data_IF_826106387867
#
_entry.id   IF_826106387867
#
_cell.length_a   1.000
_cell.length_b   1.000
_cell.length_c   1.000
_cell.angle_alpha   90.00
_cell.angle_beta   90.00
_cell.angle_gamma   90.00
#
_symmetry.space_group_name_H-M   'P 1'
#
loop_
_entity.id
_entity.type
_entity.pdbx_description
1 polymer ?
#
# COMPACT_ATOMS: atom_id res chain seq x y z
N UNK A 1 14.93 -101.55 -91.83
CA UNK A 1 14.67 -99.94 -92.47
C UNK A 1 14.85 -99.21 -91.20
N UNK A 2 15.84 -98.45 -91.10
CA UNK A 2 16.00 -97.31 -90.34
C UNK A 2 14.74 -96.10 -91.10
N UNK A 3 14.35 -95.38 -89.64
CA UNK A 3 15.30 -93.98 -89.36
C UNK A 3 15.07 -93.49 -87.58
N UNK A 4 16.46 -92.88 -87.16
CA UNK A 4 15.96 -91.57 -86.75
C UNK A 4 15.46 -90.99 -85.37
N UNK A 5 15.67 -90.46 -84.26
CA UNK A 5 16.21 -89.00 -84.20
C UNK A 5 16.60 -89.35 -82.12
N UNK A 6 18.02 -88.29 -81.99
CA UNK A 6 17.86 -87.46 -80.85
C UNK A 6 17.68 -87.53 -79.58
N UNK A 7 18.79 -87.73 -78.47
CA UNK A 7 18.84 -86.28 -77.33
C UNK A 7 17.89 -86.49 -76.55
N UNK A 8 18.59 -86.69 -75.13
CA UNK A 8 19.33 -85.89 -74.08
C UNK A 8 18.95 -86.69 -72.68
N UNK A 9 20.22 -86.10 -72.08
CA UNK A 9 20.88 -86.79 -70.44
C UNK A 9 19.90 -85.43 -69.61
N UNK A 10 19.22 -86.36 -68.30
CA UNK A 10 19.47 -85.75 -67.24
C UNK A 10 19.70 -86.14 -66.24
N UNK A 11 20.77 -85.03 -65.56
CA UNK A 11 20.90 -85.24 -64.42
C UNK A 11 21.04 -84.12 -63.73
N UNK A 12 19.99 -83.94 -62.44
CA UNK A 12 19.32 -82.69 -61.93
C UNK A 12 19.58 -82.77 -60.45
N UNK A 13 19.78 -83.58 -59.35
CA UNK A 13 19.92 -83.85 -58.45
C UNK A 13 20.63 -83.08 -57.34
N UNK A 14 21.91 -83.20 -57.79
CA UNK A 14 23.13 -83.18 -56.97
C UNK A 14 23.73 -81.44 -56.99
N UNK A 15 23.74 -80.95 -58.33
CA UNK A 15 24.24 -80.16 -58.88
C UNK A 15 23.37 -78.14 -58.12
N UNK A 16 21.82 -78.59 -58.01
CA UNK A 16 21.29 -77.82 -57.40
C UNK A 16 21.53 -77.06 -55.75
N UNK A 17 21.68 -78.25 -55.30
CA UNK A 17 22.11 -78.25 -53.71
C UNK A 17 23.24 -77.36 -53.37
N UNK A 18 24.72 -77.74 -54.69
CA UNK A 18 25.59 -77.03 -53.96
C UNK A 18 25.52 -75.23 -54.21
N UNK A 19 24.92 -75.05 -55.74
CA UNK A 19 24.91 -73.90 -55.64
C UNK A 19 23.91 -73.08 -55.23
N UNK A 20 22.78 -73.62 -53.90
CA UNK A 20 22.16 -73.00 -52.92
C UNK A 20 22.86 -73.19 -51.78
N UNK A 21 24.17 -73.65 -51.57
CA UNK A 21 24.90 -73.87 -50.32
C UNK A 21 26.09 -72.58 -50.77
N UNK A 22 26.36 -71.73 -51.42
CA UNK A 22 27.06 -70.92 -51.97
C UNK A 22 26.32 -69.78 -51.38
N UNK A 23 25.12 -69.30 -52.29
CA UNK A 23 24.45 -68.57 -51.87
C UNK A 23 23.99 -68.03 -50.53
N UNK A 24 23.83 -69.52 -49.52
CA UNK A 24 23.53 -69.38 -48.83
C UNK A 24 24.92 -68.76 -47.19
N UNK A 25 26.06 -69.15 -48.04
CA UNK A 25 27.45 -68.81 -47.43
C UNK A 25 27.53 -67.34 -47.73
N UNK A 26 27.31 -66.92 -48.88
CA UNK A 26 27.37 -65.34 -48.65
C UNK A 26 26.32 -64.86 -48.76
N UNK A 27 25.08 -65.17 -48.11
CA UNK A 27 23.85 -64.46 -47.32
C UNK A 27 24.68 -64.07 -45.38
N UNK A 28 25.18 -65.89 -45.17
CA UNK A 28 25.56 -65.99 -43.61
C UNK A 28 26.65 -64.41 -43.51
N UNK A 29 27.95 -64.96 -44.69
CA UNK A 29 28.86 -63.57 -44.23
C UNK A 29 28.42 -62.00 -44.24
N UNK A 30 27.17 -61.92 -45.41
CA UNK A 30 26.69 -60.66 -45.41
C UNK A 30 25.51 -60.01 -44.01
N UNK A 31 25.12 -60.96 -43.19
CA UNK A 31 24.37 -61.24 -42.37
C UNK A 31 25.41 -60.77 -41.13
N UNK A 32 26.51 -61.99 -40.78
CA UNK A 32 27.44 -61.49 -40.00
C UNK A 32 28.11 -59.78 -39.94
N UNK A 33 28.70 -59.00 -41.22
CA UNK A 33 28.75 -58.00 -41.10
C UNK A 33 27.54 -56.87 -41.00
N UNK A 34 26.27 -57.25 -41.31
CA UNK A 34 25.72 -56.41 -40.87
C UNK A 34 25.36 -56.35 -39.27
N UNK A 35 25.36 -57.66 -38.59
CA UNK A 35 25.50 -57.83 -37.18
C UNK A 35 26.72 -56.97 -36.12
N UNK A 36 27.93 -57.34 -37.09
CA UNK A 36 28.98 -56.25 -36.52
C UNK A 36 29.13 -54.90 -36.71
N UNK A 37 27.99 -54.03 -37.93
CA UNK A 37 27.87 -53.31 -38.17
C UNK A 37 26.66 -52.61 -36.92
N UNK A 38 25.77 -53.53 -36.79
CA UNK A 38 24.37 -52.81 -35.53
C UNK A 38 24.83 -53.20 -34.27
N UNK A 39 25.93 -53.85 -33.87
CA UNK A 39 26.83 -53.95 -32.62
C UNK A 39 27.59 -52.75 -32.15
N UNK A 40 28.58 -52.49 -33.47
CA UNK A 40 29.22 -50.87 -33.16
C UNK A 40 27.89 -50.03 -33.21
N UNK A 41 27.05 -49.77 -33.84
CA UNK A 41 26.14 -48.64 -33.64
C UNK A 41 25.37 -48.78 -32.43
N UNK A 42 24.69 -49.77 -31.61
CA UNK A 42 24.70 -50.08 -30.51
C UNK A 42 25.72 -49.40 -29.15
N UNK A 43 27.00 -49.77 -29.79
CA UNK A 43 28.06 -49.57 -28.58
C UNK A 43 27.84 -48.12 -28.50
N UNK A 44 28.19 -47.46 -29.24
CA UNK A 44 28.02 -46.09 -30.04
C UNK A 44 27.02 -45.38 -28.84
N UNK A 45 25.91 -45.63 -29.19
CA UNK A 45 24.73 -44.79 -28.47
C UNK A 45 24.76 -45.06 -27.13
N UNK A 46 25.03 -46.87 -26.41
CA UNK A 46 25.59 -46.75 -25.46
C UNK A 46 26.14 -46.20 -24.70
N UNK A 47 27.69 -45.48 -25.03
CA UNK A 47 28.48 -45.01 -24.51
C UNK A 47 28.19 -43.46 -25.14
N UNK A 48 27.20 -43.14 -25.64
CA UNK A 48 26.83 -41.23 -25.65
C UNK A 48 25.92 -41.85 -24.56
N UNK A 49 24.85 -42.56 -24.43
CA UNK A 49 23.91 -42.22 -23.24
C UNK A 49 24.21 -42.36 -22.12
N UNK A 50 25.08 -42.83 -21.41
CA UNK A 50 26.35 -42.73 -20.66
C UNK A 50 26.60 -41.83 -19.99
N UNK A 51 27.55 -40.97 -21.05
CA UNK A 51 27.81 -39.66 -20.86
C UNK A 51 26.65 -38.72 -20.57
N UNK A 52 25.71 -39.24 -21.35
CA UNK A 52 24.64 -37.86 -21.21
C UNK A 52 23.99 -38.01 -19.78
N UNK A 53 23.83 -39.54 -18.90
CA UNK A 53 23.77 -39.57 -17.90
C UNK A 53 24.70 -39.09 -16.96
N UNK A 54 25.50 -39.03 -16.98
CA UNK A 54 26.82 -38.76 -16.09
C UNK A 54 26.21 -36.87 -16.01
N UNK A 55 26.67 -36.46 -17.56
CA UNK A 55 26.06 -34.85 -17.43
C UNK A 55 24.96 -34.52 -16.85
N UNK A 56 23.93 -35.17 -16.65
CA UNK A 56 22.31 -35.34 -15.98
C UNK A 56 22.63 -35.25 -15.10
N UNK A 57 23.25 -36.18 -14.20
CA UNK A 57 23.53 -36.33 -12.96
C UNK A 57 23.93 -35.17 -11.94
N UNK A 58 25.02 -34.46 -12.67
CA UNK A 58 25.77 -33.15 -12.35
C UNK A 58 25.19 -32.08 -12.53
N UNK A 59 24.44 -31.90 -13.36
CA UNK A 59 23.13 -30.60 -13.31
C UNK A 59 21.96 -30.61 -12.61
N UNK A 60 21.50 -32.33 -12.18
CA UNK A 60 20.53 -32.60 -10.91
C UNK A 60 21.57 -32.09 -9.92
N UNK A 61 22.40 -31.95 -9.21
CA UNK A 61 23.19 -31.91 -8.13
C UNK A 61 23.29 -30.26 -8.25
N UNK A 62 23.75 -29.62 -9.08
CA UNK A 62 23.75 -28.24 -9.49
C UNK A 62 22.41 -27.93 -8.76
N UNK A 63 21.44 -27.98 -9.34
CA UNK A 63 20.09 -27.69 -9.26
C UNK A 63 19.46 -28.04 -8.04
N UNK A 64 20.21 -29.04 -7.25
CA UNK A 64 19.89 -29.12 -6.11
C UNK A 64 20.68 -28.21 -4.61
N UNK A 65 21.64 -28.22 -5.07
CA UNK A 65 22.76 -27.19 -4.27
C UNK A 65 21.67 -25.79 -4.48
N UNK A 66 21.98 -25.35 -5.66
CA UNK A 66 20.46 -24.17 -6.11
C UNK A 66 19.41 -23.68 -5.44
N UNK A 67 18.43 -24.51 -5.25
CA UNK A 67 17.65 -25.00 -5.06
C UNK A 67 17.73 -24.84 -2.72
N UNK A 68 18.54 -25.82 -2.72
CA UNK A 68 18.88 -25.46 -0.95
C UNK A 68 19.38 -24.11 -0.49
N UNK A 69 19.74 -23.64 -1.25
CA UNK A 69 20.13 -22.20 -1.53
C UNK A 69 19.52 -20.95 -1.12
N UNK A 70 19.08 -21.36 -2.04
CA UNK A 70 17.18 -20.23 -2.32
C UNK A 70 16.50 -20.43 -1.12
N UNK A 71 16.26 -21.29 -0.96
CA UNK A 71 15.09 -21.80 0.03
C UNK A 71 16.05 -21.04 1.78
N UNK A 72 17.14 -21.31 1.64
CA UNK A 72 17.68 -20.74 3.14
C UNK A 72 18.17 -19.48 2.60
N UNK A 73 17.95 -18.73 1.77
CA UNK A 73 17.72 -17.43 1.59
C UNK A 73 16.17 -16.84 1.88
N UNK A 74 15.05 -17.24 1.09
CA UNK A 74 13.90 -17.28 1.56
C UNK A 74 13.99 -17.65 3.33
N UNK A 75 13.93 -18.70 3.56
CA UNK A 75 13.72 -18.68 5.08
C UNK A 75 14.60 -17.53 6.24
N UNK A 76 15.50 -16.89 5.79
CA UNK A 76 16.10 -16.17 6.63
C UNK A 76 15.00 -14.76 6.26
N UNK A 77 15.04 -14.54 4.89
CA UNK A 77 13.77 -13.34 5.03
C UNK A 77 12.48 -13.40 5.65
N UNK A 78 12.06 -15.08 5.51
CA UNK A 78 10.98 -15.17 6.39
C UNK A 78 10.75 -14.83 8.10
N UNK A 79 12.22 -15.48 8.58
CA UNK A 79 12.39 -14.72 9.87
C UNK A 79 12.45 -13.34 10.24
N UNK A 80 13.05 -12.99 9.50
CA UNK A 80 13.57 -11.35 9.49
C UNK A 80 12.48 -10.86 9.42
N UNK A 81 11.44 -10.55 8.92
CA UNK A 81 9.89 -10.23 8.39
C UNK A 81 8.90 -10.42 9.77
N UNK A 82 9.69 -11.65 10.08
CA UNK A 82 8.33 -11.83 11.42
C UNK A 82 8.86 -11.01 12.74
N UNK A 83 10.74 -11.33 12.68
CA UNK A 83 11.05 -10.34 13.89
C UNK A 83 10.72 -9.43 14.11
N UNK A 84 10.77 -8.60 12.60
CA UNK A 84 10.13 -7.48 12.45
C UNK A 84 9.01 -6.95 12.89
N UNK A 85 7.90 -7.86 12.26
CA UNK A 85 6.85 -7.50 12.26
C UNK A 85 6.37 -7.57 14.27
N UNK A 86 6.91 -8.30 14.39
CA UNK A 86 6.42 -8.43 16.71
C UNK A 86 6.92 -7.82 17.19
N UNK A 87 8.39 -7.07 16.59
CA UNK A 87 8.68 -5.37 17.41
C UNK A 87 7.73 -4.47 16.57
N UNK A 88 7.81 -4.39 15.75
CA UNK A 88 6.33 -3.39 15.37
C UNK A 88 4.71 -3.52 16.38
N UNK A 89 4.99 -4.77 16.28
CA UNK A 89 3.80 -4.75 17.29
C UNK A 89 3.52 -4.75 18.62
N UNK A 90 5.18 -5.34 19.36
CA UNK A 90 4.91 -4.89 20.81
C UNK A 90 5.26 -3.08 20.61
N UNK A 91 6.02 -2.17 20.10
CA UNK A 91 5.77 -0.66 19.96
C UNK A 91 4.62 -0.14 19.94
N UNK A 92 3.59 -0.98 18.94
CA UNK A 92 2.38 -0.38 19.02
C UNK A 92 1.72 -0.79 20.41
N UNK A 93 2.05 -1.55 20.84
CA UNK A 93 0.89 -2.15 21.97
C UNK A 93 1.33 -1.02 23.21
N UNK A 94 2.68 -0.72 23.13
CA UNK A 94 3.49 0.03 24.48
C UNK A 94 2.60 1.95 24.17
N UNK A 95 2.60 1.84 22.84
CA UNK A 95 2.30 3.36 22.37
C UNK A 95 0.54 3.54 22.85
N UNK A 96 -0.01 2.35 22.63
CA UNK A 96 -1.60 2.54 23.17
C UNK A 96 -2.07 2.56 24.17
N UNK A 97 -1.26 1.84 24.62
CA UNK A 97 -0.63 1.54 26.61
C UNK A 97 -0.85 3.08 27.19
N UNK A 98 0.23 3.56 26.70
CA UNK A 98 0.49 4.97 27.03
C UNK A 98 -0.48 6.41 26.51
N UNK A 99 -1.19 5.69 25.42
CA UNK A 99 -2.45 6.74 25.42
C UNK A 99 -3.64 6.35 25.70
N UNK A 100 -4.12 5.47 26.21
CA UNK A 100 -5.31 5.09 27.25
C UNK A 100 -5.57 5.85 27.98
N UNK A 101 -4.16 6.31 29.29
CA UNK A 101 -4.95 7.27 30.19
C UNK A 101 -5.34 8.64 29.83
N UNK A 102 -4.84 9.14 28.48
CA UNK A 102 -5.35 10.54 28.02
C UNK A 102 -6.43 10.51 27.32
N UNK A 103 -6.84 9.40 26.56
CA UNK A 103 -8.22 9.27 25.86
C UNK A 103 -9.67 9.34 26.75
N UNK A 104 -10.75 9.89 26.08
CA UNK A 104 -11.87 9.64 26.60
C UNK A 104 -12.32 8.33 25.72
N UNK A 105 -12.98 7.77 26.76
CA UNK A 105 -13.70 6.14 26.04
C UNK A 105 -14.47 6.46 25.12
N UNK A 106 -14.10 5.87 23.99
CA UNK A 106 -14.58 6.17 22.55
C UNK A 106 -16.02 5.79 22.63
N UNK A 107 -16.69 4.95 23.34
CA UNK A 107 -18.06 4.50 23.69
C UNK A 107 -18.92 5.95 23.72
N UNK A 108 -17.95 6.81 24.76
CA UNK A 108 -18.95 8.20 25.39
C UNK A 108 -18.57 9.26 24.53
N UNK A 109 -18.33 9.05 23.33
CA UNK A 109 -18.17 10.23 22.32
C UNK A 109 -19.65 10.17 21.82
N UNK A 110 -20.26 9.29 20.82
CA UNK A 110 -21.89 9.89 20.63
C UNK A 110 -22.50 10.52 21.61
N UNK A 111 -22.38 10.24 23.20
CA UNK A 111 -23.03 10.95 23.78
C UNK A 111 -22.62 12.77 24.19
N UNK A 112 -21.89 12.18 24.26
CA UNK A 112 -21.22 13.76 24.22
C UNK A 112 -21.34 14.37 23.13
N UNK A 113 -21.13 14.19 21.84
CA UNK A 113 -21.68 14.58 20.45
C UNK A 113 -22.99 15.24 20.84
N UNK A 114 -24.17 14.14 21.05
CA UNK A 114 -25.41 14.48 20.91
C UNK A 114 -25.56 15.41 22.33
N UNK A 115 -25.04 15.82 23.20
CA UNK A 115 -25.21 17.01 24.32
C UNK A 115 -24.76 18.17 23.55
N UNK A 116 -23.50 17.92 22.86
CA UNK A 116 -23.25 19.11 22.99
C UNK A 116 -24.07 19.84 21.24
N UNK A 117 -24.56 18.87 20.39
CA UNK A 117 -25.81 19.36 19.50
C UNK A 117 -26.67 19.73 20.41
N UNK A 118 -27.38 19.45 21.02
CA UNK A 118 -28.49 19.97 21.71
C UNK A 118 -28.17 21.24 22.29
N UNK A 119 -27.11 21.31 23.12
CA UNK A 119 -26.35 22.85 23.61
C UNK A 119 -26.51 23.75 22.71
N UNK A 120 -25.66 23.58 21.49
CA UNK A 120 -25.76 24.27 20.08
C UNK A 120 -26.98 25.06 19.61
N UNK A 121 -27.88 24.17 19.57
CA UNK A 121 -29.29 24.31 19.22
C UNK A 121 -30.00 24.92 20.11
N UNK A 122 -30.15 25.05 21.56
CA UNK A 122 -31.20 25.71 22.41
C UNK A 122 -30.10 27.54 22.41
N UNK A 123 -28.66 26.96 22.21
CA UNK A 123 -28.31 28.57 22.40
C UNK A 123 -28.40 29.14 20.89
N UNK A 124 -28.48 28.44 20.11
CA UNK A 124 -28.81 29.25 18.46
C UNK A 124 -30.03 29.79 18.77
N UNK A 125 -30.90 29.25 19.76
CA UNK A 125 -32.60 29.70 20.01
C UNK A 125 -32.67 30.69 20.86
N UNK A 126 -32.02 30.76 21.54
CA UNK A 126 -31.74 31.63 22.34
C UNK A 126 -31.27 33.30 21.84
N UNK A 127 -30.21 33.13 21.58
CA UNK A 127 -29.36 33.87 20.92
C UNK A 127 -30.62 34.85 19.46
N UNK A 128 -31.25 34.28 19.29
CA UNK A 128 -32.00 34.34 17.70
C UNK A 128 -33.33 35.27 18.91
N UNK A 129 -33.60 35.09 19.85
CA UNK A 129 -34.83 35.82 20.66
C UNK A 129 -34.16 36.83 21.46
N UNK A 130 -33.03 37.14 22.06
CA UNK A 130 -32.21 37.83 22.53
C UNK A 130 -31.55 39.22 21.55
N UNK A 131 -31.56 38.97 20.02
CA UNK A 131 -31.39 39.32 19.08
C UNK A 131 -32.58 40.30 18.75
N UNK A 132 -33.78 39.63 18.59
CA UNK A 132 -35.15 40.15 18.30
C UNK A 132 -35.42 41.31 19.78
N UNK A 133 -35.55 40.82 20.70
CA UNK A 133 -35.81 42.18 21.84
C UNK A 133 -34.73 43.24 21.19
N UNK A 134 -33.27 42.56 21.56
CA UNK A 134 -32.51 43.45 21.47
C UNK A 134 -32.47 45.15 19.91
N UNK A 135 -33.14 44.26 19.62
CA UNK A 135 -33.29 45.20 17.66
C UNK A 135 -34.52 45.87 18.35
N UNK A 136 -35.37 45.46 18.37
CA UNK A 136 -36.70 46.50 18.95
C UNK A 136 -36.10 47.59 20.25
N UNK A 137 -35.27 47.08 21.01
CA UNK A 137 -34.64 48.12 21.77
C UNK A 137 -33.62 48.99 21.53
N UNK A 138 -33.27 48.74 20.27
CA UNK A 138 -32.68 49.54 18.95
C UNK A 138 -33.14 50.91 18.53
N UNK A 139 -34.58 49.97 17.90
CA UNK A 139 -35.39 50.63 17.33
C UNK A 139 -35.98 52.12 18.05
N UNK A 140 -36.50 51.31 19.52
CA UNK A 140 -36.91 52.30 20.58
C UNK A 140 -36.24 53.35 20.98
N UNK A 141 -34.79 52.96 20.75
CA UNK A 141 -33.46 53.83 21.28
C UNK A 141 -33.41 54.88 19.85
N UNK A 142 -33.96 55.43 19.20
CA UNK A 142 -33.84 56.06 18.12
C UNK A 142 -32.98 55.63 16.84
N UNK A 143 -32.85 54.29 16.74
CA UNK A 143 -31.82 53.19 16.00
C UNK A 143 -30.24 53.43 16.06
N UNK A 144 -30.17 54.09 17.53
CA UNK A 144 -28.80 54.22 18.47
C UNK A 144 -28.40 52.74 19.21
N UNK A 145 -27.38 51.87 18.10
CA UNK A 145 -26.53 50.91 19.18
C UNK A 145 -26.05 51.62 20.35
N UNK A 146 -26.28 50.27 21.64
CA UNK A 146 -25.79 50.43 23.02
C UNK A 146 -24.41 50.53 22.90
N UNK A 147 -23.58 51.29 23.97
CA UNK A 147 -22.36 51.56 24.06
C UNK A 147 -21.37 50.23 23.75
N UNK A 148 -21.57 49.02 24.52
CA UNK A 148 -20.97 48.09 24.27
C UNK A 148 -20.91 47.05 23.23
N UNK A 149 -21.76 47.84 21.89
CA UNK A 149 -21.93 47.05 20.69
C UNK A 149 -20.83 47.80 19.67
N UNK A 150 -19.99 48.89 20.45
CA UNK A 150 -19.26 49.55 19.86
C UNK A 150 -17.87 49.02 20.01
N UNK A 151 -16.68 49.52 19.50
CA UNK A 151 -15.19 50.13 19.39
C UNK A 151 -15.07 51.36 20.54
N UNK A 152 -14.41 51.03 21.56
CA UNK A 152 -14.18 52.29 22.21
C UNK A 152 -12.92 53.57 21.67
N UNK A 153 -12.53 52.84 20.72
CA UNK A 153 -11.30 53.44 19.58
C UNK A 153 -11.73 54.67 19.10
N UNK A 154 -11.98 53.59 17.39
CA UNK A 154 -12.98 54.16 16.58
C UNK A 154 -14.63 54.54 16.74
N UNK A 155 -15.30 54.12 17.65
CA UNK A 155 -16.81 54.34 17.73
C UNK A 155 -17.70 53.51 16.50
N UNK A 156 -17.10 52.70 15.61
CA UNK A 156 -17.67 51.79 14.92
C UNK A 156 -18.38 50.52 15.73
N UNK A 157 -19.86 50.24 15.31
CA UNK A 157 -20.58 48.97 15.79
C UNK A 157 -19.44 47.66 15.53
N UNK A 158 -19.63 47.22 16.05
CA UNK A 158 -18.99 45.08 15.91
C UNK A 158 -19.88 44.72 14.86
N UNK A 159 -19.54 43.91 14.22
CA UNK A 159 -20.72 42.97 13.23
C UNK A 159 -19.73 42.11 12.33
N UNK A 160 -20.16 41.91 11.52
CA UNK A 160 -19.63 40.87 10.30
C UNK A 160 -17.92 41.02 9.84
N UNK A 161 -17.73 42.47 9.40
CA UNK A 161 -16.52 43.70 8.98
C UNK A 161 -15.48 43.59 10.41
N UNK A 162 -16.43 43.73 11.37
CA UNK A 162 -15.37 44.81 12.73
C UNK A 162 -15.96 43.85 13.99
N UNK A 163 -14.82 42.63 14.04
CA UNK A 163 -15.42 41.96 15.31
C UNK A 163 -14.62 42.06 16.51
N UNK A 164 -15.03 42.32 17.43
CA UNK A 164 -14.22 42.59 18.91
C UNK A 164 -13.11 41.69 19.34
N UNK A 165 -12.45 42.15 19.18
CA UNK A 165 -11.11 41.01 19.62
C UNK A 165 -11.14 41.48 21.43
N UNK A 166 -10.87 40.31 21.86
CA UNK A 166 -10.18 40.25 23.38
C UNK A 166 -8.84 40.37 23.73
N UNK A 167 -8.24 41.22 24.13
CA UNK A 167 -6.72 41.48 24.60
C UNK A 167 -6.58 40.51 26.27
N UNK A 168 -5.68 40.27 25.88
CA UNK A 168 -4.76 39.06 27.31
C UNK A 168 -5.04 40.26 28.54
N UNK A 169 -5.24 41.51 28.34
CA UNK A 169 -5.39 42.11 29.66
C UNK A 169 -7.11 42.70 29.90
N UNK A 170 -7.75 41.65 29.34
CA UNK A 170 -9.43 41.63 29.49
C UNK A 170 -9.72 42.94 28.85
N UNK A 171 -8.97 43.98 27.93
CA UNK A 171 -10.05 45.19 27.03
C UNK A 171 -10.23 44.03 26.13
N UNK A 172 -11.46 45.02 24.82
CA UNK A 172 -11.66 44.50 24.05
C UNK A 172 -11.60 45.89 22.38
N UNK A 173 -11.37 45.37 21.20
CA UNK A 173 -11.07 46.70 20.61
C UNK A 173 -11.35 45.64 19.35
N UNK A 174 -11.89 46.54 17.64
CA UNK A 174 -11.90 45.95 16.91
C UNK A 174 -10.71 45.94 16.21
N UNK A 175 -11.40 44.63 15.03
CA UNK A 175 -9.96 43.95 14.30
C UNK A 175 -9.26 44.90 13.66
N UNK A 176 -10.28 46.24 13.04
CA UNK A 176 -9.49 47.43 12.20
C UNK A 176 -8.23 48.08 13.28
N UNK A 177 -8.69 48.46 14.48
CA UNK A 177 -8.40 49.27 15.59
C UNK A 177 -6.71 48.30 16.02
N UNK A 178 -6.95 47.02 15.67
CA UNK A 178 -5.82 46.10 15.99
C UNK A 178 -4.89 45.63 14.93
N UNK A 179 -5.03 46.36 13.63
CA UNK A 179 -4.13 46.47 12.61
C UNK A 179 -3.27 47.95 12.72
N UNK A 180 -4.39 48.84 13.70
CA UNK A 180 -3.31 49.74 13.27
C UNK A 180 -2.53 50.29 14.95
N UNK A 181 -2.50 48.95 15.49
CA UNK A 181 -1.80 49.49 16.76
C UNK A 181 -1.18 48.15 16.67
N UNK A 182 -0.87 47.20 16.05
CA UNK A 182 0.11 46.15 15.79
C UNK A 182 1.53 46.27 15.47
N UNK A 183 1.75 45.65 16.41
CA UNK A 183 3.79 46.17 15.60
C UNK A 183 3.54 44.21 15.59
N UNK A 184 5.07 43.47 15.36
CA UNK A 184 5.53 42.09 14.65
C UNK A 184 4.21 41.04 15.12
N UNK A 185 4.81 40.95 16.35
CA UNK A 185 4.04 39.68 17.05
C UNK A 185 3.04 39.96 18.35
N UNK A 186 2.80 41.68 18.19
CA UNK A 186 2.27 41.82 19.99
C UNK A 186 1.45 43.09 19.62
N UNK A 187 0.23 43.28 20.38
CA UNK A 187 -0.42 44.08 20.14
C UNK A 187 -0.19 45.18 21.32
N UNK A 188 0.30 46.64 21.45
CA UNK A 188 -0.23 47.36 22.36
C UNK A 188 -1.27 47.68 23.08
N UNK A 189 -1.93 47.19 24.46
CA UNK A 189 -3.32 47.63 24.67
C UNK A 189 -3.47 49.37 24.66
N UNK A 190 -4.53 49.77 24.14
CA UNK A 190 -4.65 51.07 24.19
C UNK A 190 -5.22 51.79 25.24
N UNK A 191 -5.74 50.85 26.19
CA UNK A 191 -6.25 51.52 27.59
C UNK A 191 -4.99 51.08 28.82
N UNK A 192 -4.58 50.30 28.80
CA UNK A 192 -4.02 50.29 29.62
C UNK A 192 -1.82 49.60 29.53
N UNK A 193 -1.77 49.73 27.95
CA UNK A 193 -0.93 50.28 27.67
C UNK A 193 0.11 48.53 27.79
N UNK A 194 -0.66 47.44 28.06
CA UNK A 194 0.11 46.17 28.69
C UNK A 194 0.29 45.30 26.97
N UNK A 195 1.10 44.92 26.89
CA UNK A 195 1.66 44.08 25.74
C UNK A 195 0.86 42.90 25.96
N UNK A 196 0.54 42.41 24.62
CA UNK A 196 -0.49 41.60 24.62
C UNK A 196 -0.31 40.21 23.25
N UNK A 197 0.46 39.52 23.34
CA UNK A 197 0.39 38.66 21.43
C UNK A 197 -0.95 38.46 20.67
N UNK A 198 0.11 38.67 19.58
CA UNK A 198 -1.73 38.25 18.51
C UNK A 198 -1.89 36.81 18.41
N UNK A 199 -1.22 35.87 18.67
CA UNK A 199 -1.64 34.70 18.79
C UNK A 199 -2.84 34.23 19.72
N UNK A 200 -2.55 35.04 20.72
CA UNK A 200 -3.60 35.10 22.03
C UNK A 200 -4.96 35.79 21.65
N UNK A 201 -4.79 36.55 20.54
CA UNK A 201 -6.24 36.96 20.25
C UNK A 201 -7.62 36.39 20.00
N UNK A 202 -8.45 36.76 20.60
CA UNK A 202 -9.52 35.74 21.21
C UNK A 202 -10.83 36.70 20.74
N UNK A 203 -11.99 36.13 19.71
CA UNK A 203 -13.03 36.96 19.51
C UNK A 203 -13.79 36.75 20.77
N UNK A 204 -14.48 38.10 21.29
CA UNK A 204 -14.89 38.44 22.29
C UNK A 204 -16.22 38.16 22.07
N UNK A 205 -17.08 36.98 21.90
CA UNK A 205 -18.06 35.93 21.81
C UNK A 205 -19.43 37.07 22.55
N UNK A 206 -19.17 37.23 24.14
CA UNK A 206 -20.20 37.75 24.85
C UNK A 206 -20.59 38.96 23.75
N UNK A 207 -20.19 40.17 23.07
CA UNK A 207 -20.10 40.82 22.48
C UNK A 207 -20.67 40.46 21.11
N UNK A 208 -19.73 39.86 20.57
CA UNK A 208 -20.02 39.16 19.16
C UNK A 208 -21.23 38.64 18.86
N UNK A 209 -21.93 37.54 20.04
CA UNK A 209 -23.26 37.21 19.82
C UNK A 209 -24.72 38.23 19.63
N UNK A 210 -24.40 39.25 19.55
CA UNK A 210 -25.37 40.27 20.17
C UNK A 210 -24.87 41.38 19.27
N UNK A 211 -24.60 41.12 17.62
CA UNK A 211 -23.95 42.55 17.22
C UNK A 211 -24.13 42.07 15.48
#
# INVERSE_FOLDING_TARGET
MAPRKSSASTVPRQQTKSKKLIKMKVELKKLESDLLREKAKKDRIVKKHKRDMEINADEIQKLRIEKDRNQSKFQHQIQKYTEDKEKVAEKLKKTVDELKPQSVPVAVMPKLREARQKTIRFRKEYLKKVNEELKKKIEENGGNRFDWQKCQICWENYGPGVRPKLLSCGHTICTKCIREVEGRDTVRCPFDRKLCSLAHLRTNFAIADYC
#
